data_IF_820967257784
#
_entry.id   IF_820967257784
#
_cell.length_a   1.000
_cell.length_b   1.000
_cell.length_c   1.000
_cell.angle_alpha   90.00
_cell.angle_beta   90.00
_cell.angle_gamma   90.00
#
_symmetry.space_group_name_H-M   'P 1'
#
loop_
_entity.id
_entity.type
_entity.pdbx_description
1 polymer ?
#
# COMPACT_ATOMS: atom_id res chain seq x y z
N UNK A 1 -34.34 -16.81 -15.35
CA UNK A 1 -33.03 -15.93 -14.48
C UNK A 1 -33.73 -14.90 -14.33
N UNK A 2 -34.24 -13.98 -12.96
CA UNK A 2 -34.88 -12.77 -12.68
C UNK A 2 -33.53 -11.77 -13.72
N UNK A 3 -33.93 -10.74 -13.79
CA UNK A 3 -32.95 -9.65 -14.25
C UNK A 3 -32.28 -8.69 -13.13
N UNK A 4 -32.78 -9.11 -11.48
CA UNK A 4 -31.91 -8.90 -10.41
C UNK A 4 -31.33 -9.56 -9.86
N UNK A 5 -31.50 -11.08 -10.04
CA UNK A 5 -30.49 -12.00 -9.63
C UNK A 5 -29.28 -11.71 -10.95
N UNK A 6 -29.88 -11.27 -11.90
CA UNK A 6 -28.28 -11.43 -12.89
C UNK A 6 -27.47 -9.79 -12.55
N UNK A 7 -28.23 -9.03 -11.94
CA UNK A 7 -28.01 -7.99 -11.78
C UNK A 7 -26.68 -8.40 -10.41
N UNK A 8 -27.19 -8.98 -9.52
CA UNK A 8 -26.29 -8.66 -8.37
C UNK A 8 -25.32 -10.06 -8.70
N UNK A 9 -25.49 -11.18 -9.53
CA UNK A 9 -24.30 -11.74 -10.16
C UNK A 9 -23.27 -11.45 -10.69
N UNK A 10 -23.47 -10.17 -11.65
CA UNK A 10 -22.98 -9.01 -12.44
C UNK A 10 -22.19 -8.42 -11.03
N UNK A 11 -22.66 -8.14 -10.68
CA UNK A 11 -21.65 -7.33 -9.56
C UNK A 11 -20.99 -8.08 -8.93
N UNK A 12 -21.39 -9.09 -7.73
CA UNK A 12 -20.99 -9.78 -7.30
C UNK A 12 -19.38 -10.49 -7.85
N UNK A 13 -19.30 -11.34 -9.23
CA UNK A 13 -18.33 -11.26 -9.78
C UNK A 13 -17.23 -10.16 -10.35
N UNK A 14 -17.78 -9.03 -10.47
CA UNK A 14 -16.78 -7.68 -10.44
C UNK A 14 -16.29 -7.61 -9.20
N UNK A 15 -16.93 -7.55 -7.99
CA UNK A 15 -16.60 -7.51 -7.07
C UNK A 15 -14.89 -8.67 -6.99
N UNK A 16 -15.92 -9.63 -6.68
CA UNK A 16 -14.93 -11.07 -6.40
C UNK A 16 -13.69 -10.83 -7.62
N UNK A 17 -13.83 -11.03 -8.86
CA UNK A 17 -12.85 -10.64 -9.58
C UNK A 17 -11.84 -9.66 -10.27
N UNK A 18 -12.52 -8.30 -9.03
CA UNK A 18 -11.47 -7.41 -8.70
C UNK A 18 -10.50 -7.88 -7.32
N UNK A 19 -11.35 -8.56 -6.51
CA UNK A 19 -10.97 -8.75 -5.05
C UNK A 19 -9.24 -10.22 -5.34
N UNK A 20 -9.89 -10.75 -6.39
CA UNK A 20 -8.42 -11.94 -6.86
C UNK A 20 -7.57 -11.34 -7.47
N UNK A 21 -7.97 -9.98 -8.37
CA UNK A 21 -6.60 -9.11 -8.70
C UNK A 21 -5.98 -8.68 -8.08
N UNK A 22 -6.19 -8.17 -6.86
CA UNK A 22 -5.48 -7.33 -5.93
C UNK A 22 -5.12 -8.60 -4.88
N UNK A 23 -5.94 -9.51 -4.64
CA UNK A 23 -5.20 -10.77 -3.79
C UNK A 23 -3.80 -10.97 -4.63
N UNK A 24 -3.71 -11.44 -5.87
CA UNK A 24 -2.36 -11.61 -6.86
C UNK A 24 -0.88 -10.49 -6.52
N UNK A 25 -1.81 -9.48 -5.66
CA UNK A 25 -0.38 -7.87 -5.74
C UNK A 25 0.54 -8.49 -4.54
N UNK A 26 -0.54 -9.54 -3.57
CA UNK A 26 0.72 -10.10 -3.28
C UNK A 26 1.79 -10.98 -3.67
N UNK A 27 1.76 -11.18 -4.47
CA UNK A 27 2.74 -12.07 -5.25
C UNK A 27 3.81 -10.28 -5.99
N UNK A 28 3.37 -9.71 -6.48
CA UNK A 28 3.70 -8.21 -6.64
C UNK A 28 4.79 -7.70 -5.85
N UNK A 29 4.02 -7.57 -4.65
CA UNK A 29 4.86 -7.06 -3.14
C UNK A 29 5.92 -7.66 -3.09
N UNK A 30 6.07 -8.87 -2.74
CA UNK A 30 6.67 -10.20 -2.72
C UNK A 30 7.79 -10.00 -3.37
N UNK A 31 7.93 -9.93 -5.02
CA UNK A 31 8.66 -9.50 -6.25
C UNK A 31 9.55 -8.78 -5.94
N UNK A 32 8.65 -7.32 -5.74
CA UNK A 32 9.45 -5.89 -5.53
C UNK A 32 10.21 -6.06 -4.61
N UNK A 33 9.96 -6.55 -3.92
CA UNK A 33 10.57 -6.72 -2.08
C UNK A 33 11.78 -7.01 -2.29
N UNK A 34 11.45 -8.59 -2.70
CA UNK A 34 12.70 -9.58 -2.86
C UNK A 34 13.78 -9.04 -3.67
N UNK A 35 13.27 -8.56 -4.46
CA UNK A 35 14.16 -7.97 -5.95
C UNK A 35 15.14 -6.82 -5.72
N UNK A 36 14.71 -5.98 -4.90
CA UNK A 36 15.07 -4.20 -4.03
C UNK A 36 16.04 -4.81 -2.91
N UNK A 37 15.73 -5.68 -2.26
CA UNK A 37 16.81 -6.14 -1.27
C UNK A 37 18.26 -7.38 -1.54
N UNK A 38 18.77 -7.21 -0.28
CA UNK A 38 19.56 -8.77 -0.76
C UNK A 38 19.10 -9.84 -0.80
N UNK A 39 19.84 -10.79 -1.58
CA UNK A 39 19.25 -12.01 -1.84
C UNK A 39 18.84 -13.17 -0.28
N UNK A 40 19.96 -13.15 0.44
CA UNK A 40 20.02 -13.20 2.03
C UNK A 40 18.78 -13.20 2.70
N UNK A 41 17.47 -12.73 2.23
CA UNK A 41 16.51 -12.21 3.12
C UNK A 41 15.48 -12.69 2.46
N UNK A 42 15.52 -13.23 1.36
CA UNK A 42 14.54 -13.33 0.20
C UNK A 42 13.25 -14.36 0.59
N UNK A 43 13.88 -15.46 1.22
CA UNK A 43 12.86 -16.53 2.20
C UNK A 43 12.26 -15.65 3.22
N UNK A 44 12.53 -14.51 3.91
CA UNK A 44 12.09 -13.43 4.77
C UNK A 44 10.92 -12.95 4.33
N UNK A 45 11.16 -12.14 2.68
CA UNK A 45 10.65 -11.49 2.54
C UNK A 45 9.54 -11.92 1.91
N UNK A 46 9.20 -13.10 1.30
CA UNK A 46 8.01 -14.48 1.20
C UNK A 46 7.00 -14.58 2.40
N UNK A 47 8.17 -15.22 3.44
CA UNK A 47 7.13 -15.43 4.34
C UNK A 47 6.24 -14.30 4.75
N UNK A 48 7.10 -12.82 4.94
CA UNK A 48 6.42 -11.97 5.77
C UNK A 48 5.28 -11.15 4.84
N UNK A 49 5.19 -11.29 3.44
CA UNK A 49 4.13 -11.20 2.71
C UNK A 49 3.07 -11.91 2.43
N UNK A 50 3.36 -13.59 2.58
CA UNK A 50 2.41 -14.67 3.17
C UNK A 50 1.64 -14.00 4.38
N UNK A 51 2.45 -13.63 5.33
CA UNK A 51 1.83 -13.34 6.59
C UNK A 51 0.77 -12.77 7.01
N UNK A 52 1.13 -11.12 6.02
CA UNK A 52 0.27 -10.33 6.12
C UNK A 52 -1.37 -10.49 5.78
N UNK A 53 -1.33 -11.33 4.51
CA UNK A 53 -2.33 -11.87 4.08
C UNK A 53 -2.92 -12.71 4.93
N UNK A 54 -2.35 -13.63 5.46
CA UNK A 54 -2.85 -14.73 6.36
C UNK A 54 -3.50 -14.01 7.83
N UNK A 55 -3.05 -13.28 7.99
CA UNK A 55 -3.21 -12.31 9.35
C UNK A 55 -4.49 -11.45 9.00
N UNK A 56 -4.34 -10.51 7.98
CA UNK A 56 -4.79 -9.60 7.45
C UNK A 56 -6.64 -10.84 7.36
N UNK A 57 -6.51 -11.53 6.66
CA UNK A 57 -7.68 -12.32 6.25
C UNK A 57 -8.30 -12.95 7.50
N UNK A 58 -7.30 -13.37 8.63
CA UNK A 58 -8.20 -13.80 9.81
C UNK A 58 -8.68 -12.67 10.75
N UNK A 59 -8.06 -11.88 10.83
CA UNK A 59 -7.85 -10.83 12.16
C UNK A 59 -9.20 -10.20 11.60
N UNK A 60 -8.95 -9.09 10.14
CA UNK A 60 -9.77 -8.47 9.95
C UNK A 60 -11.44 -8.93 9.74
N UNK A 61 -11.54 -10.48 9.34
CA UNK A 61 -12.60 -10.96 9.23
C UNK A 61 -13.00 -10.96 10.34
N UNK A 62 -12.32 -11.54 11.60
CA UNK A 62 -12.83 -11.95 12.93
C UNK A 62 -13.34 -10.63 13.29
N UNK A 63 -12.76 -8.84 13.53
CA UNK A 63 -12.64 -7.90 14.16
C UNK A 63 -12.56 -6.62 13.45
N UNK A 64 -11.89 -6.69 12.76
CA UNK A 64 -11.76 -5.61 11.43
C UNK A 64 -12.59 -5.35 10.94
N UNK A 65 -13.05 -5.73 10.05
CA UNK A 65 -14.60 -5.31 9.54
C UNK A 65 -15.61 -5.09 10.60
N UNK A 66 -15.74 -5.33 11.29
CA UNK A 66 -16.82 -5.26 11.53
C UNK A 66 -16.42 -3.66 13.04
N UNK A 67 -15.29 -3.25 13.16
CA UNK A 67 -14.78 -1.96 13.62
C UNK A 67 -14.79 -1.22 12.71
N UNK A 68 -14.96 -1.66 10.57
CA UNK A 68 -14.95 -0.55 9.68
C UNK A 68 -16.65 0.08 9.54
N UNK A 69 -16.99 -1.48 9.48
CA UNK A 69 -18.60 -1.17 8.61
C UNK A 69 -19.26 -1.87 9.79
N UNK A 70 -19.28 -1.95 10.95
CA UNK A 70 -20.45 -2.20 11.69
C UNK A 70 -20.75 -0.81 12.19
N UNK A 71 -22.32 -0.66 12.49
CA UNK A 71 -22.92 0.23 13.27
C UNK A 71 -22.23 0.54 14.58
N UNK A 72 -22.09 1.92 14.54
CA UNK A 72 -21.38 2.88 15.41
C UNK A 72 -21.49 4.16 15.80
N UNK A 73 -19.80 4.41 15.99
CA UNK A 73 -20.35 6.31 15.85
C UNK A 73 -19.40 7.03 14.95
N UNK A 74 -18.97 8.54 14.59
CA UNK A 74 -18.11 8.78 13.48
C UNK A 74 -16.95 8.34 13.39
N UNK A 75 -16.64 7.27 14.61
CA UNK A 75 -14.73 6.98 14.67
C UNK A 75 -14.63 5.94 14.74
N UNK A 76 -15.36 5.13 15.43
CA UNK A 76 -15.52 3.76 15.03
C UNK A 76 -16.53 2.53 15.17
N UNK A 77 -16.59 1.80 14.51
CA UNK A 77 -18.00 0.99 13.85
C UNK A 77 -17.95 -0.29 15.41
N UNK A 78 -18.72 -0.92 15.94
CA UNK A 78 -18.95 -1.44 16.86
C UNK A 78 -18.96 -3.14 16.38
N UNK A 79 -17.92 -3.58 16.80
CA UNK A 79 -17.74 -5.37 16.10
C UNK A 79 -18.75 -6.25 16.55
N UNK A 80 -19.90 -5.38 17.58
CA UNK A 80 -20.94 -6.79 18.07
C UNK A 80 -22.03 -6.97 17.38
N UNK A 81 -22.41 -8.40 16.88
CA UNK A 81 -23.21 -8.50 16.28
C UNK A 81 -23.06 -9.76 15.46
N UNK A 82 -24.12 -9.30 14.56
CA UNK A 82 -23.38 -10.40 13.18
C UNK A 82 -22.36 -10.60 12.46
N UNK A 83 -21.46 -9.34 13.21
CA UNK A 83 -19.83 -9.33 12.25
C UNK A 83 -18.91 -9.60 13.11
N UNK A 84 -19.60 -10.00 14.66
CA UNK A 84 -18.48 -10.11 14.95
C UNK A 84 -18.41 -11.95 15.79
N UNK A 85 -17.53 -12.93 15.54
CA UNK A 85 -17.40 -13.97 15.69
C UNK A 85 -18.52 -15.00 15.03
N UNK A 86 -19.27 -14.51 14.65
CA UNK A 86 -20.35 -15.23 13.41
C UNK A 86 -20.07 -14.66 12.08
N UNK A 87 -18.81 -14.59 11.51
CA UNK A 87 -18.61 -14.56 10.36
C UNK A 87 -19.43 -13.99 9.31
N UNK A 88 -20.22 -13.01 9.84
CA UNK A 88 -21.42 -12.15 8.74
C UNK A 88 -22.49 -13.34 8.91
N UNK A 89 -22.79 -14.11 10.22
CA UNK A 89 -24.36 -14.62 10.34
C UNK A 89 -25.41 -14.15 9.49
N UNK A 90 -26.16 -14.91 8.37
CA UNK A 90 -27.21 -14.32 7.57
C UNK A 90 -26.61 -13.15 6.76
N UNK A 91 -25.32 -13.00 6.25
CA UNK A 91 -24.88 -12.30 5.33
C UNK A 91 -25.12 -12.89 3.88
N UNK A 92 -25.87 -11.79 2.67
CA UNK A 92 -26.18 -12.24 1.15
C UNK A 92 -24.90 -11.83 0.73
N UNK A 93 -24.75 -12.63 -0.19
CA UNK A 93 -23.90 -13.16 -1.67
C UNK A 93 -22.97 -11.96 -1.89
N UNK A 94 -23.70 -10.47 -1.62
CA UNK A 94 -22.85 -9.32 -1.80
C UNK A 94 -21.50 -9.04 -0.64
N UNK A 95 -22.56 -8.95 0.17
CA UNK A 95 -21.37 -8.81 1.62
C UNK A 95 -20.32 -9.66 1.87
N UNK A 96 -20.24 -10.96 1.46
CA UNK A 96 -19.09 -12.20 1.14
C UNK A 96 -18.21 -11.42 0.20
N UNK A 97 -18.38 -10.66 -0.80
CA UNK A 97 -17.91 -10.50 -1.63
C UNK A 97 -17.07 -9.27 -1.42
N UNK A 98 -17.84 -8.23 -0.96
CA UNK A 98 -17.31 -7.08 -0.48
C UNK A 98 -16.45 -7.23 0.73
N UNK A 99 -16.62 -7.97 1.88
CA UNK A 99 -15.58 -8.80 2.84
C UNK A 99 -14.42 -8.73 2.06
N UNK A 100 -14.36 -9.92 1.27
CA UNK A 100 -12.98 -10.45 0.53
C UNK A 100 -12.18 -9.16 -0.03
N UNK A 101 -12.96 -8.57 -0.66
CA UNK A 101 -12.79 -7.15 -1.75
C UNK A 101 -11.61 -6.08 -0.20
N UNK A 102 -12.34 -6.25 0.43
CA UNK A 102 -12.00 -4.76 1.93
C UNK A 102 -11.00 -5.81 2.68
N UNK A 103 -10.93 -7.36 2.55
CA UNK A 103 -9.83 -8.19 3.77
C UNK A 103 -8.05 -7.91 2.47
N UNK A 104 -8.86 -8.10 1.12
CA UNK A 104 -7.33 -7.80 0.47
C UNK A 104 -6.41 -5.74 0.65
N UNK A 105 -7.65 -5.07 0.83
CA UNK A 105 -6.83 -4.05 1.09
C UNK A 105 -6.47 -3.47 2.05
N UNK A 106 -6.95 -4.32 3.31
CA UNK A 106 -6.27 -4.31 4.70
C UNK A 106 -4.48 -5.17 4.36
N UNK A 107 -4.85 -5.76 3.79
CA UNK A 107 -3.68 -6.58 3.86
C UNK A 107 -2.73 -5.78 2.89
N UNK A 108 -2.95 -5.33 1.99
CA UNK A 108 -2.22 -3.91 1.68
C UNK A 108 -1.80 -3.47 1.57
N UNK A 109 -2.60 -2.48 2.58
CA UNK A 109 -2.20 -1.67 3.80
C UNK A 109 -0.35 -1.84 4.54
N UNK A 110 -0.96 -3.34 5.31
CA UNK A 110 -0.01 -3.99 5.70
C UNK A 110 1.21 -4.02 5.74
N UNK A 111 1.19 -4.56 4.26
CA UNK A 111 2.51 -5.28 3.24
C UNK A 111 3.10 -3.99 3.09
N UNK A 112 2.84 -2.75 2.60
CA UNK A 112 3.35 -1.74 2.30
C UNK A 112 4.50 -1.35 3.20
N UNK A 113 3.84 -1.44 4.87
CA UNK A 113 5.19 -1.51 6.02
C UNK A 113 6.60 -2.56 5.80
N UNK A 114 6.25 -3.50 5.40
CA UNK A 114 7.16 -4.11 5.35
C UNK A 114 8.31 -3.77 4.01
N UNK A 115 8.52 -3.37 3.24
CA UNK A 115 9.29 -2.84 2.43
C UNK A 115 10.00 -1.98 2.95
N UNK A 116 9.98 -1.03 3.49
CA UNK A 116 10.52 -0.03 4.43
C UNK A 116 11.17 -0.38 5.33
N UNK A 117 10.73 -1.38 6.21
CA UNK A 117 11.49 -2.15 7.27
C UNK A 117 12.33 -3.62 6.65
N UNK A 118 12.50 -3.93 5.55
CA UNK A 118 13.31 -5.15 5.21
C UNK A 118 14.96 -5.14 5.50
N UNK A 119 14.96 -6.55 5.57
CA UNK A 119 16.26 -7.26 5.85
C UNK A 119 16.68 -6.91 7.55
N UNK A 120 16.21 -5.98 8.65
CA UNK A 120 16.80 -5.94 9.74
C UNK A 120 15.54 -5.84 10.66
N UNK A 121 13.96 -6.67 10.20
CA UNK A 121 13.24 -6.44 11.20
C UNK A 121 13.18 -8.30 11.61
N UNK A 122 12.65 -8.33 12.95
CA UNK A 122 12.76 -9.16 13.91
C UNK A 122 11.05 -10.05 13.13
N UNK A 123 11.51 -11.12 12.84
CA UNK A 123 9.56 -12.00 12.09
C UNK A 123 9.01 -12.11 13.08
N UNK A 124 9.03 -12.09 14.28
CA UNK A 124 7.89 -11.77 15.59
C UNK A 124 6.96 -10.81 15.84
N UNK A 125 7.94 -9.50 15.51
CA UNK A 125 7.42 -8.59 15.45
C UNK A 125 6.91 -8.08 14.85
N UNK A 126 7.23 -8.70 13.39
CA UNK A 126 6.45 -8.25 11.87
C UNK A 126 4.79 -9.01 12.34
N UNK A 127 4.81 -10.16 12.39
CA UNK A 127 3.59 -10.96 12.87
C UNK A 127 2.98 -9.68 14.12
N UNK A 128 3.46 -9.06 14.90
CA UNK A 128 2.21 -8.54 16.05
C UNK A 128 1.76 -7.26 15.10
N UNK A 129 2.88 -6.76 14.46
CA UNK A 129 2.09 -5.16 14.24
C UNK A 129 1.39 -5.75 13.06
N UNK A 130 1.86 -6.38 12.02
CA UNK A 130 0.69 -7.10 10.75
C UNK A 130 -0.64 -7.06 11.44
N UNK A 131 -0.65 -7.72 12.52
CA UNK A 131 -2.09 -8.12 13.47
C UNK A 131 -2.40 -6.67 13.88
N UNK A 132 -1.74 -6.22 14.39
CA UNK A 132 -2.28 -4.55 15.10
C UNK A 132 -2.87 -3.91 13.92
N UNK A 133 -2.23 -3.60 13.00
CA UNK A 133 -2.72 -3.16 11.31
C UNK A 133 -3.76 -3.35 10.93
N UNK A 134 -4.34 -4.94 10.56
CA UNK A 134 -5.22 -5.46 10.27
C UNK A 134 -6.46 -5.53 11.51
N UNK A 135 -6.28 -5.45 12.70
CA UNK A 135 -6.79 -5.46 13.90
C UNK A 135 -7.75 -4.14 14.16
N UNK A 136 -7.48 -3.34 14.35
CA UNK A 136 -7.58 -1.81 14.46
C UNK A 136 -6.70 -1.01 13.75
N UNK A 137 -5.89 -0.36 13.31
CA UNK A 137 -4.90 0.82 12.75
C UNK A 137 -5.67 0.85 11.40
N UNK A 138 -6.01 0.02 10.66
CA UNK A 138 -6.31 0.04 9.82
C UNK A 138 -7.83 0.24 9.44
N UNK A 139 -8.66 -0.44 9.93
CA UNK A 139 -9.90 -0.84 10.13
C UNK A 139 -10.86 0.67 10.65
N UNK A 140 -10.12 1.70 12.02
CA UNK A 140 -10.80 2.36 12.59
C UNK A 140 -10.70 3.72 11.55
N UNK A 141 -9.00 4.12 10.40
CA UNK A 141 -8.79 4.60 9.90
C UNK A 141 -10.20 4.63 8.73
N UNK A 142 -10.35 3.36 8.16
CA UNK A 142 -11.12 2.97 7.23
C UNK A 142 -12.43 3.37 7.47
N UNK A 143 -13.52 2.77 8.83
CA UNK A 143 -14.16 3.56 9.16
C UNK A 143 -14.81 4.99 9.26
N UNK A 144 -13.63 6.17 9.45
CA UNK A 144 -13.73 7.36 9.00
C UNK A 144 -13.95 7.40 7.55
N UNK A 145 -13.62 7.05 6.48
CA UNK A 145 -13.96 7.37 5.71
C UNK A 145 -14.69 6.43 4.53
N UNK A 146 -14.87 5.01 4.86
CA UNK A 146 -15.50 4.00 4.05
C UNK A 146 -16.49 3.87 4.64
N UNK A 147 -16.39 3.53 6.20
CA UNK A 147 -17.58 3.31 7.31
C UNK A 147 -18.70 4.02 7.49
N UNK A 148 -18.64 5.02 6.91
CA UNK A 148 -20.06 5.84 7.17
C UNK A 148 -19.59 6.90 8.17
N UNK A 149 -17.56 6.87 8.39
CA UNK A 149 -17.38 8.19 9.94
C UNK A 149 -17.38 9.55 9.45
N UNK A 150 -16.48 10.12 10.73
CA UNK A 150 -16.92 11.32 10.32
C UNK A 150 -15.98 11.96 9.11
N UNK A 151 -15.15 11.55 8.65
CA UNK A 151 -14.52 12.30 7.28
C UNK A 151 -15.39 11.80 6.32
N UNK A 152 -16.18 10.82 6.10
CA UNK A 152 -17.00 10.48 5.07
C UNK A 152 -18.48 11.30 5.20
N UNK A 153 -18.84 11.80 6.55
CA UNK A 153 -19.68 13.22 6.97
C UNK A 153 -19.33 13.84 6.43
N UNK A 154 -18.15 14.39 6.32
CA UNK A 154 -17.84 15.61 6.08
C UNK A 154 -17.38 15.86 4.16
N UNK A 155 -17.66 14.93 3.57
CA UNK A 155 -16.90 14.46 2.04
C UNK A 155 -15.99 14.60 1.44
N UNK A 156 -15.34 13.53 2.60
CA UNK A 156 -13.92 13.52 2.31
C UNK A 156 -14.47 12.33 0.89
N UNK A 157 -13.13 12.22 0.17
CA UNK A 157 -13.32 11.48 -1.13
C UNK A 157 -11.83 10.86 -0.96
N UNK A 158 -11.87 9.53 -1.03
CA UNK A 158 -10.90 8.59 -1.16
C UNK A 158 -11.54 6.88 -2.26
N UNK A 159 -11.60 7.70 -3.36
CA UNK A 159 -12.37 6.40 -4.55
C UNK A 159 -11.71 4.51 -3.82
N UNK A 160 -10.42 4.47 -3.90
CA UNK A 160 -9.70 3.41 -3.89
C UNK A 160 -8.51 3.06 -3.07
N UNK A 161 -8.04 4.56 -2.18
CA UNK A 161 -7.28 4.00 -1.12
C UNK A 161 -6.15 4.79 -1.12
N UNK A 162 -5.83 6.07 -2.19
CA UNK A 162 -4.21 6.57 -1.88
C UNK A 162 -4.39 6.96 -0.49
N UNK A 163 -5.61 7.66 0.26
CA UNK A 163 -5.13 8.16 1.63
C UNK A 163 -5.28 6.79 2.58
N UNK A 164 -5.83 5.75 2.56
CA UNK A 164 -6.40 4.82 3.55
C UNK A 164 -5.45 3.35 3.57
N UNK A 165 -5.29 3.24 1.88
CA UNK A 165 -4.63 1.83 1.70
C UNK A 165 -2.46 2.63 2.26
N UNK A 166 -2.75 3.45 1.24
CA UNK A 166 -1.24 3.67 0.52
C UNK A 166 -0.43 4.85 1.62
N UNK A 167 -1.07 6.31 1.54
CA UNK A 167 -0.53 7.54 2.82
C UNK A 167 -0.50 6.94 4.18
N UNK A 168 -1.83 5.78 4.30
CA UNK A 168 -1.73 5.48 5.77
C UNK A 168 -0.86 4.19 6.12
N UNK A 169 -0.22 3.33 4.93
CA UNK A 169 0.88 2.18 5.00
C UNK A 169 2.24 3.22 4.91
N UNK A 170 2.11 4.08 4.14
CA UNK A 170 3.51 4.52 3.90
C UNK A 170 3.84 5.60 4.81
N UNK A 171 2.97 6.10 5.90
CA UNK A 171 3.17 6.80 7.08
C UNK A 171 3.23 6.17 8.18
N UNK A 172 3.42 4.55 8.08
CA UNK A 172 3.39 3.67 9.10
C UNK A 172 5.04 3.33 8.89
N UNK A 173 5.09 3.01 7.35
CA UNK A 173 6.57 2.60 6.99
C UNK A 173 7.48 3.51 7.42
N UNK A 174 7.27 4.95 7.33
CA UNK A 174 8.05 5.95 7.72
C UNK A 174 8.17 5.63 9.73
N UNK A 175 7.46 5.44 10.09
CA UNK A 175 7.13 5.50 11.65
C UNK A 175 8.18 4.98 12.16
N UNK A 176 7.85 3.37 11.54
CA UNK A 176 8.54 1.39 11.59
C UNK A 176 10.04 2.33 11.51
N UNK A 177 10.36 2.24 10.18
CA UNK A 177 11.80 3.09 9.70
C UNK A 177 12.98 3.58 10.34
N UNK A 178 11.95 4.75 10.85
CA UNK A 178 12.81 6.17 11.59
C UNK A 178 13.04 4.72 13.27
N UNK A 179 12.12 4.56 13.86
CA UNK A 179 12.08 3.85 14.81
C UNK A 179 13.01 2.96 14.78
N UNK A 180 12.96 1.55 14.15
CA UNK A 180 13.74 0.33 14.12
C UNK A 180 15.06 0.89 13.70
N UNK A 181 16.04 1.82 12.63
CA UNK A 181 16.89 2.30 12.48
C UNK A 181 17.99 1.84 11.20
N UNK A 182 18.75 2.35 10.65
CA UNK A 182 19.12 1.99 9.52
C UNK A 182 20.02 0.79 9.25
N UNK A 183 19.56 0.35 8.23
CA UNK A 183 20.36 -1.47 8.06
C UNK A 183 22.38 -0.82 8.59
N UNK A 184 22.78 -1.95 8.40
CA UNK A 184 24.22 -1.98 8.62
C UNK A 184 24.67 -1.86 8.03
N UNK A 185 25.82 -0.72 7.63
CA UNK A 185 26.74 0.25 7.00
C UNK A 185 25.79 1.20 5.83
N UNK A 186 24.73 0.91 5.90
CA UNK A 186 23.78 2.01 5.65
C UNK A 186 24.64 3.77 5.79
N UNK A 187 24.88 4.10 6.81
CA UNK A 187 25.05 5.36 6.74
C UNK A 187 26.70 5.47 7.70
N UNK A 188 27.50 6.00 7.04
CA UNK A 188 29.01 5.76 7.36
C UNK A 188 28.93 6.77 8.86
N UNK A 189 30.12 7.23 9.15
CA UNK A 189 30.11 7.67 10.49
C UNK A 189 30.36 9.39 10.49
N UNK A 190 30.53 9.75 9.35
CA UNK A 190 30.79 11.28 8.20
C UNK A 190 29.55 11.35 8.07
N UNK A 191 28.59 10.63 7.89
CA UNK A 191 27.27 10.99 7.50
C UNK A 191 26.82 10.39 5.55
N UNK A 192 27.36 9.85 5.30
CA UNK A 192 27.28 9.70 3.88
C UNK A 192 26.95 8.56 3.87
N UNK A 193 25.95 8.44 2.48
CA UNK A 193 24.92 7.44 2.27
C UNK A 193 25.54 6.47 1.43
N UNK A 194 25.80 5.29 2.11
CA UNK A 194 26.18 4.48 1.34
C UNK A 194 24.59 3.91 0.41
N UNK A 195 24.90 3.21 -0.56
CA UNK A 195 23.86 2.12 -1.63
C UNK A 195 23.86 0.93 -1.93
N UNK A 196 22.92 0.37 -0.95
CA UNK A 196 22.85 -1.03 -0.64
C UNK A 196 22.13 -1.72 -2.15
N UNK A 197 22.17 -1.90 -3.39
CA UNK A 197 21.67 -2.51 -4.14
C UNK A 197 20.94 -3.62 -3.42
N UNK A 198 19.92 -3.63 -4.70
CA UNK A 198 18.85 -4.91 -4.68
C UNK A 198 19.45 -6.02 -5.64
N UNK A 199 19.39 -7.21 -5.52
CA UNK A 199 20.42 -8.48 -5.71
C UNK A 199 19.54 -9.04 -6.98
N UNK A 200 18.22 -8.44 -7.73
CA UNK A 200 17.81 -8.95 -9.23
C UNK A 200 16.47 -8.29 -9.43
N UNK A 201 16.96 -6.69 -10.02
CA UNK A 201 16.07 -6.08 -10.76
C UNK A 201 14.82 -6.44 -11.82
N UNK A 202 15.14 -7.91 -12.46
CA UNK A 202 14.28 -8.31 -13.14
C UNK A 202 12.90 -8.98 -12.74
N UNK A 203 13.41 -9.45 -11.28
CA UNK A 203 12.21 -10.17 -10.12
C UNK A 203 11.57 -8.91 -10.18
N UNK A 204 11.99 -7.48 -9.61
CA UNK A 204 11.62 -6.39 -9.01
C UNK A 204 10.83 -5.77 -9.99
N UNK A 205 11.27 -6.24 -11.38
CA UNK A 205 10.64 -5.69 -12.83
C UNK A 205 9.12 -6.26 -12.95
N UNK A 206 8.98 -7.59 -12.70
CA UNK A 206 8.17 -8.26 -12.99
C UNK A 206 7.17 -8.31 -11.68
N UNK A 207 7.80 -7.91 -10.64
CA UNK A 207 6.45 -7.31 -9.42
C UNK A 207 6.36 -6.45 -10.04
N UNK A 208 6.50 -5.05 -10.47
CA UNK A 208 5.72 -4.10 -10.77
C UNK A 208 4.49 -4.40 -11.52
N UNK A 209 5.43 -5.22 -12.70
CA UNK A 209 4.74 -5.95 -13.67
C UNK A 209 2.94 -5.92 -13.20
N UNK A 210 3.20 -6.97 -12.25
CA UNK A 210 2.25 -7.62 -11.80
C UNK A 210 1.62 -6.82 -10.66
N UNK A 211 2.01 -5.96 -10.02
CA UNK A 211 0.98 -5.18 -9.19
C UNK A 211 0.44 -4.06 -10.55
N UNK A 212 0.56 -3.82 -11.17
CA UNK A 212 -0.15 -2.67 -12.42
C UNK A 212 -0.88 -3.30 -12.82
N UNK A 213 -1.21 -5.15 -12.90
CA UNK A 213 -1.94 -5.60 -13.85
C UNK A 213 -3.14 -5.66 -12.45
N UNK A 214 -2.60 -5.82 -11.14
CA UNK A 214 -3.66 -5.79 -10.16
C UNK A 214 -4.26 -4.53 -9.77
N UNK A 215 -3.64 -3.72 -10.12
CA UNK A 215 -4.37 -2.39 -9.55
C UNK A 215 -5.72 -2.14 -11.15
N UNK A 216 -5.41 -2.89 -12.06
CA UNK A 216 -6.62 -2.99 -12.96
C UNK A 216 -7.72 -4.00 -12.22
N UNK A 217 -7.55 -4.63 -11.13
CA UNK A 217 -8.57 -4.87 -9.66
C UNK A 217 -9.23 -3.63 -8.81
N UNK A 218 -8.19 -3.31 -8.32
CA UNK A 218 -8.07 -2.42 -7.05
C UNK A 218 -8.77 -0.98 -7.18
N UNK A 219 -8.37 -0.44 -8.66
CA UNK A 219 -9.28 0.90 -8.86
C UNK A 219 -10.51 0.86 -9.28
N UNK A 220 -10.47 -0.17 -10.58
CA UNK A 220 -11.88 -0.21 -11.07
C UNK A 220 -13.43 -0.90 -10.60
N UNK A 221 -12.72 -2.15 -9.67
CA UNK A 221 -13.54 -2.79 -8.71
C UNK A 221 -14.05 -2.18 -7.79
N UNK A 222 -13.23 -1.40 -7.19
CA UNK A 222 -13.68 0.09 -6.03
C UNK A 222 -15.40 0.94 -6.51
N UNK A 223 -15.45 0.50 -7.58
CA UNK A 223 -16.93 1.14 -7.64
C UNK A 223 -18.25 0.21 -7.10
N UNK A 224 -17.43 -0.95 -6.40
CA UNK A 224 -18.31 -1.74 -6.22
C UNK A 224 -19.48 -2.75 -6.61
N UNK A 225 -19.33 -2.50 -7.65
CA UNK A 225 -20.35 -3.33 -9.22
C UNK A 225 -20.34 -2.58 -10.27
N UNK A 226 -21.16 -3.37 -11.41
CA UNK A 226 -21.25 -2.61 -12.50
C UNK A 226 -22.70 -1.63 -13.46
N UNK A 227 -23.67 -2.67 -11.86
CA UNK A 227 -24.91 -1.56 -11.90
C UNK A 227 -25.22 -0.53 -11.67
N UNK A 228 -26.06 0.23 -12.19
CA UNK A 228 -26.36 1.75 -11.67
C UNK A 228 -25.13 2.86 -12.25
N UNK A 229 -24.81 2.53 -13.16
CA UNK A 229 -23.94 3.72 -14.12
C UNK A 229 -22.33 2.89 -13.49
N UNK A 230 -21.88 1.58 -13.29
CA UNK A 230 -20.68 1.34 -12.64
C UNK A 230 -20.55 0.90 -13.45
N UNK A 231 -20.08 0.24 -14.56
CA UNK A 231 -20.09 0.22 -15.99
C UNK A 231 -19.15 1.31 -16.46
N UNK A 232 -19.93 2.50 -16.72
CA UNK A 232 -19.39 3.62 -17.19
C UNK A 232 -18.03 4.20 -16.07
N UNK A 233 -18.15 4.21 -14.74
CA UNK A 233 -17.20 4.67 -14.18
C UNK A 233 -16.20 3.73 -13.86
N UNK A 234 -16.09 2.38 -13.76
CA UNK A 234 -15.16 1.60 -13.80
C UNK A 234 -14.39 2.13 -15.38
N UNK A 235 -14.47 1.76 -16.54
CA UNK A 235 -14.43 1.69 -17.65
C UNK A 235 -13.25 3.06 -17.77
N UNK A 236 -13.96 4.23 -17.56
CA UNK A 236 -13.26 5.46 -16.87
C UNK A 236 -11.99 5.40 -16.06
N UNK A 237 -11.56 4.51 -14.91
CA UNK A 237 -10.97 4.55 -13.64
C UNK A 237 -9.87 3.49 -14.57
N UNK A 238 -10.08 2.64 -15.57
CA UNK A 238 -9.50 1.89 -16.21
C UNK A 238 -8.36 2.67 -16.46
N UNK A 239 -9.15 4.08 -17.80
CA UNK A 239 -8.19 4.72 -18.74
C UNK A 239 -7.26 5.93 -17.53
N UNK A 240 -8.07 6.49 -16.46
CA UNK A 240 -7.12 7.17 -16.03
C UNK A 240 -6.21 6.67 -14.85
N UNK A 241 -6.61 5.68 -14.70
CA UNK A 241 -5.12 4.69 -13.56
C UNK A 241 -4.18 4.28 -14.71
N UNK A 242 -4.30 3.51 -15.63
CA UNK A 242 -2.84 3.36 -16.40
C UNK A 242 -2.51 5.08 -17.26
N UNK A 243 -2.98 5.89 -17.59
CA UNK A 243 -2.33 7.06 -17.86
C UNK A 243 -1.64 7.45 -16.99
N UNK A 244 -2.27 7.47 -15.84
CA UNK A 244 -1.33 8.38 -14.60
C UNK A 244 -0.03 7.72 -14.34
N UNK A 245 -0.24 6.26 -14.35
CA UNK A 245 1.19 5.38 -14.19
C UNK A 245 2.13 5.64 -15.56
N UNK A 246 1.59 5.28 -17.03
CA UNK A 246 2.12 6.24 -17.66
C UNK A 246 2.94 7.29 -17.55
N UNK A 247 2.42 8.31 -17.13
CA UNK A 247 3.02 9.57 -17.14
C UNK A 247 4.29 9.30 -16.22
N UNK A 248 3.63 9.09 -14.88
CA UNK A 248 4.54 8.89 -13.90
C UNK A 248 5.92 8.32 -14.00
N UNK A 249 5.71 6.82 -14.66
CA UNK A 249 6.99 5.99 -15.10
C UNK A 249 7.64 6.59 -16.47
N UNK A 250 7.62 7.69 -17.21
CA UNK A 250 8.27 8.70 -18.62
C UNK A 250 8.30 9.71 -17.49
N UNK A 251 8.26 10.62 -16.68
CA UNK A 251 8.62 11.51 -15.74
C UNK A 251 9.66 10.91 -15.48
N UNK A 252 9.54 9.84 -14.55
CA UNK A 252 10.98 9.04 -13.58
C UNK A 252 12.07 8.91 -14.49
N UNK A 253 12.07 8.13 -15.86
CA UNK A 253 13.11 7.74 -16.45
C UNK A 253 13.30 9.38 -17.07
N UNK A 254 13.04 10.15 -17.21
CA UNK A 254 13.14 11.56 -17.87
C UNK A 254 14.41 12.07 -17.03
N UNK A 255 13.36 12.35 -15.94
CA UNK A 255 14.10 13.25 -14.46
C UNK A 255 15.10 12.29 -14.09
N UNK A 256 15.33 11.45 -13.98
CA UNK A 256 16.59 10.57 -13.98
C UNK A 256 17.53 10.51 -15.14
N UNK A 257 17.77 10.50 -16.23
CA UNK A 257 18.10 10.68 -17.59
C UNK A 257 18.84 12.21 -17.14
N UNK A 258 17.87 13.32 -17.33
CA UNK A 258 18.12 14.33 -16.87
C UNK A 258 19.48 14.96 -15.87
N UNK A 259 18.72 14.29 -14.76
CA UNK A 259 19.45 14.44 -13.21
C UNK A 259 21.04 13.68 -12.79
N UNK A 260 20.70 12.52 -13.92
CA UNK A 260 21.90 11.59 -13.15
C UNK A 260 22.78 11.09 -15.05
N UNK A 261 22.47 11.63 -15.82
CA UNK A 261 22.86 11.53 -16.94
C UNK A 261 22.41 10.13 -17.58
N UNK A 262 21.64 9.02 -17.12
CA UNK A 262 21.21 8.17 -17.27
C UNK A 262 19.39 7.72 -17.03
N UNK A 263 18.85 7.32 -17.46
CA UNK A 263 17.85 6.51 -17.03
C UNK A 263 17.80 5.44 -15.91
N UNK A 264 17.44 6.12 -14.84
CA UNK A 264 17.31 4.55 -13.80
C UNK A 264 16.08 3.93 -14.07
N UNK A 265 16.42 2.39 -14.15
CA UNK A 265 15.67 1.58 -14.32
C UNK A 265 14.69 1.18 -12.56
N UNK A 266 15.37 1.16 -12.10
CA UNK A 266 15.03 1.11 -10.32
C UNK A 266 13.60 2.03 -9.71
N UNK A 267 14.42 3.34 -10.25
CA UNK A 267 13.57 4.65 -9.86
C UNK A 267 12.00 4.47 -10.95
N UNK A 268 12.37 4.11 -12.20
CA UNK A 268 11.58 4.36 -13.26
C UNK A 268 10.46 3.13 -12.64
N UNK A 269 10.68 1.48 -12.49
CA UNK A 269 10.00 0.75 -11.58
C UNK A 269 8.90 1.88 -10.20
N UNK A 270 9.90 2.26 -9.58
CA UNK A 270 8.56 3.01 -8.63
C UNK A 270 8.19 4.11 -8.93
N UNK A 271 8.51 4.35 -10.19
CA UNK A 271 7.12 5.49 -11.09
C UNK A 271 5.95 5.43 -11.42
N UNK A 272 6.29 4.06 -12.07
CA UNK A 272 5.38 3.19 -12.59
C UNK A 272 3.89 3.18 -11.17
N UNK A 273 4.42 2.80 -9.87
CA UNK A 273 3.63 2.74 -8.86
C UNK A 273 3.65 3.57 -7.85
N UNK A 274 4.42 4.33 -8.17
CA UNK A 274 4.10 6.52 -7.64
C UNK A 274 2.92 7.30 -8.38
N UNK A 275 2.80 6.54 -9.59
CA UNK A 275 1.68 6.80 -10.46
C UNK A 275 0.13 6.45 -10.12
N UNK A 276 0.01 5.06 -10.01
CA UNK A 276 -0.63 4.23 -9.62
C UNK A 276 -1.26 4.56 -8.33
N UNK A 277 -0.50 5.14 -7.00
CA UNK A 277 -0.73 4.97 -6.02
C UNK A 277 -1.54 6.96 -6.30
N UNK A 278 -0.55 7.89 -6.72
CA UNK A 278 -1.43 8.83 -6.58
C UNK A 278 -3.09 9.17 -7.71
N UNK A 279 -3.04 8.46 -8.15
CA UNK A 279 -4.29 8.15 -8.91
C UNK A 279 -5.42 7.74 -8.10
N UNK A 280 -5.08 6.55 -7.21
CA UNK A 280 -6.41 6.03 -6.58
C UNK A 280 -7.15 6.62 -5.91
N UNK A 281 -7.10 7.87 -5.43
CA UNK A 281 -8.29 8.45 -4.60
C UNK A 281 -8.83 9.16 -5.85
N UNK A 282 -8.27 9.93 -6.83
CA UNK A 282 -9.08 10.71 -7.65
C UNK A 282 -9.55 9.66 -8.69
N UNK A 283 -9.16 8.47 -9.24
CA UNK A 283 -9.20 7.99 -10.70
C UNK A 283 -10.68 8.52 -11.16
N UNK A 284 -11.90 7.96 -10.24
CA UNK A 284 -13.12 8.13 -10.51
C UNK A 284 -13.89 9.13 -11.38
N UNK A 285 -13.06 10.90 -9.96
CA UNK A 285 -13.63 12.05 -10.66
C UNK A 285 -12.89 12.85 -11.52
N UNK A 286 -11.97 12.47 -11.92
CA UNK A 286 -11.00 13.33 -12.72
C UNK A 286 -10.99 13.05 -14.45
N UNK A 287 -10.30 13.86 -15.13
CA UNK A 287 -10.67 13.73 -16.61
C UNK A 287 -9.43 12.93 -17.33
N UNK A 288 -9.10 12.44 -17.97
CA UNK A 288 -8.07 11.57 -18.68
C UNK A 288 -6.51 12.37 -18.86
N UNK A 289 -7.05 13.66 -18.97
CA UNK A 289 -5.97 14.39 -19.13
C UNK A 289 -5.71 14.69 -17.61
N UNK A 290 -6.62 15.10 -16.96
CA UNK A 290 -6.09 15.64 -15.33
C UNK A 290 -5.05 14.59 -15.13
N UNK A 291 -5.87 13.14 -15.42
CA UNK A 291 -4.80 12.17 -14.49
C UNK A 291 -3.25 12.13 -15.22
N UNK A 292 -3.04 12.18 -16.24
CA UNK A 292 -1.31 12.27 -17.32
C UNK A 292 -0.64 13.68 -15.99
N UNK A 293 -1.59 14.82 -15.45
CA UNK A 293 -0.68 16.00 -14.42
C UNK A 293 -0.74 14.88 -13.22
N UNK A 294 -2.00 14.07 -12.64
CA UNK A 294 -1.46 14.11 -11.43
C UNK A 294 -0.37 12.80 -11.32
N UNK A 295 -0.19 12.07 -12.43
CA UNK A 295 0.93 11.11 -12.65
C UNK A 295 2.21 11.72 -12.21
N UNK A 296 2.33 12.81 -13.32
CA UNK A 296 3.63 13.47 -14.00
C UNK A 296 4.08 14.42 -12.13
N UNK A 297 3.22 15.08 -11.81
CA UNK A 297 3.51 15.79 -10.42
C UNK A 297 3.96 14.47 -9.29
N UNK A 298 3.06 13.50 -9.47
CA UNK A 298 3.25 12.31 -8.74
C UNK A 298 4.84 11.82 -8.45
N UNK A 299 5.21 11.74 -9.71
CA UNK A 299 6.84 11.15 -10.62
C UNK A 299 7.63 12.11 -9.46
N UNK A 300 7.25 13.75 -9.94
CA UNK A 300 8.47 14.59 -9.41
C UNK A 300 8.93 14.95 -8.01
N UNK A 301 7.75 14.51 -6.99
CA UNK A 301 7.45 14.30 -5.76
C UNK A 301 8.02 13.27 -5.31
N UNK A 302 7.89 12.37 -5.50
CA UNK A 302 8.56 10.54 -5.19
C UNK A 302 10.22 11.20 -5.85
N UNK A 303 10.66 11.28 -7.05
CA UNK A 303 11.72 11.41 -7.59
C UNK A 303 12.71 12.72 -6.11
N UNK A 304 12.44 13.50 -5.75
CA UNK A 304 12.66 14.58 -4.91
C UNK A 304 12.48 13.80 -3.34
N UNK A 305 11.63 13.45 -2.96
CA UNK A 305 11.67 12.66 -1.48
C UNK A 305 11.88 11.00 -1.59
N UNK A 306 12.38 10.96 -2.30
CA UNK A 306 13.83 9.53 -2.14
C UNK A 306 15.14 9.85 -1.44
N UNK A 307 15.15 10.96 -2.04
CA UNK A 307 17.19 11.27 -1.80
C UNK A 307 16.98 12.04 -0.64
N UNK A 308 15.69 12.73 -0.38
CA UNK A 308 15.86 13.66 0.46
C UNK A 308 15.32 13.05 2.31
N UNK A 309 14.52 11.79 1.73
CA UNK A 309 14.22 10.87 2.98
C UNK A 309 15.47 10.28 3.34
N UNK A 310 16.50 9.50 2.75
CA UNK A 310 17.44 8.99 3.05
C UNK A 310 18.86 10.08 3.21
N UNK A 311 18.75 10.79 2.55
CA UNK A 311 19.72 11.76 2.96
C UNK A 311 19.83 12.80 3.81
N UNK A 312 18.79 13.28 3.96
CA UNK A 312 18.24 14.69 5.00
C UNK A 312 17.54 14.02 6.27
N UNK A 313 16.54 13.16 6.28
CA UNK A 313 16.08 12.71 7.16
C UNK A 313 16.78 11.24 7.91
N UNK A 314 17.91 10.77 7.24
CA UNK A 314 18.04 9.55 7.51
C UNK A 314 17.35 8.35 8.14
N UNK A 315 16.21 8.26 7.05
CA UNK A 315 15.32 6.59 7.43
C UNK A 315 16.05 6.05 6.14
N UNK A 316 16.01 5.06 6.72
CA UNK A 316 16.56 3.99 5.76
C UNK A 316 15.23 2.82 5.13
N UNK A 317 15.19 3.29 3.80
CA UNK A 317 13.94 2.58 2.97
C UNK A 317 14.41 1.90 2.11
N UNK A 318 14.76 0.46 2.24
CA UNK A 318 15.13 -0.53 1.32
C UNK A 318 14.68 -0.40 -0.58
N UNK A 319 13.05 -0.30 -0.40
CA UNK A 319 12.26 0.10 -2.14
C UNK A 319 11.77 0.87 -2.29
N UNK A 320 11.81 2.06 -1.16
CA UNK A 320 10.82 3.18 -1.63
C UNK A 320 9.82 3.52 -1.16
N UNK A 321 9.26 2.48 -0.38
CA UNK A 321 7.76 2.05 -0.18
C UNK A 321 7.19 4.05 0.54
N UNK A 322 8.31 4.55 1.61
CA UNK A 322 7.92 5.97 1.86
C UNK A 322 7.73 6.57 1.36
N UNK A 323 8.65 6.68 0.07
CA UNK A 323 7.64 7.94 -1.03
C UNK A 323 7.17 7.79 -2.33
N UNK A 324 6.65 6.40 -2.64
CA UNK A 324 5.86 5.57 -3.33
C UNK A 324 4.60 5.98 -2.69
N UNK A 325 4.28 5.12 -1.58
CA UNK A 325 3.10 4.88 -0.96
C UNK A 325 2.45 6.52 -0.07
N UNK A 326 3.56 6.99 1.14
CA UNK A 326 3.05 7.79 2.12
C UNK A 326 3.40 8.83 0.95
N UNK A 327 4.27 9.45 0.00
CA UNK A 327 4.04 10.77 -0.35
C UNK A 327 3.24 10.79 -1.87
N UNK A 328 3.24 10.20 -2.67
CA UNK A 328 2.14 9.91 -3.55
C UNK A 328 0.20 9.58 -3.33
N UNK A 329 0.77 8.98 -2.42
CA UNK A 329 -0.72 8.79 -1.37
C UNK A 329 -1.27 9.93 -0.94
N UNK A 330 -0.50 10.47 -0.26
CA UNK A 330 -0.82 11.98 0.33
C UNK A 330 -0.80 13.23 -1.13
N UNK A 331 -0.33 13.11 -2.16
CA UNK A 331 -0.65 13.76 -3.22
C UNK A 331 -2.11 13.36 -4.38
N UNK A 332 -2.28 12.07 -4.01
CA UNK A 332 -3.19 12.02 -4.80
C UNK A 332 -4.37 11.92 -3.90
N UNK A 333 -4.48 12.00 -2.36
CA UNK A 333 -5.65 12.59 -1.28
C UNK A 333 -6.20 14.04 -1.98
N UNK A 334 -4.95 14.86 -2.08
CA UNK A 334 -4.87 16.40 -2.55
C UNK A 334 -5.54 16.64 -3.77
N UNK A 335 -5.31 15.77 -4.79
CA UNK A 335 -5.61 15.87 -6.47
C UNK A 335 -6.82 15.76 -6.15
N UNK A 336 -7.58 15.03 -5.41
CA UNK A 336 -8.80 15.53 -5.12
C UNK A 336 -9.55 16.34 -5.14
N UNK A 337 -9.40 17.60 -4.39
CA UNK A 337 -9.71 18.44 -3.85
C UNK A 337 -9.40 19.56 -5.14
N UNK A 338 -7.96 19.60 -5.92
CA UNK A 338 -7.62 20.23 -7.20
C UNK A 338 -8.50 20.06 -8.54
N UNK A 339 -8.60 18.62 -8.81
CA UNK A 339 -8.74 18.14 -10.24
C UNK A 339 -10.16 17.20 -10.39
N UNK A 340 -11.13 16.85 -9.09
CA UNK A 340 -12.15 16.50 -9.51
C UNK A 340 -13.18 17.67 -10.36
N UNK A 341 -13.74 16.99 -11.02
CA UNK A 341 -14.29 17.47 -12.41
C UNK A 341 -16.03 16.94 -12.74
N UNK A 342 -16.22 15.83 -12.00
CA UNK A 342 -17.19 14.62 -12.81
C UNK A 342 -18.08 14.97 -11.64
N UNK A 343 -19.43 15.38 -11.51
CA UNK A 343 -20.49 15.30 -10.50
C UNK A 343 -21.41 13.92 -11.03
N UNK A 344 -21.16 13.12 -12.11
CA UNK A 344 -22.37 11.89 -12.35
C UNK A 344 -22.27 10.91 -11.08
N UNK A 345 -20.86 10.36 -10.57
CA UNK A 345 -21.04 9.66 -9.64
C UNK A 345 -21.46 9.83 -8.05
N UNK A 346 -22.53 10.90 -8.14
CA UNK A 346 -23.61 11.23 -6.68
C UNK A 346 -22.53 11.71 -5.77
N UNK A 347 -21.36 12.59 -6.08
CA UNK A 347 -20.64 13.09 -5.26
C UNK A 347 -20.20 14.40 -5.98
N UNK A 348 -20.77 15.58 -5.07
CA UNK A 348 -21.29 16.96 -5.47
C UNK A 348 -19.82 17.72 -5.40
N UNK A 349 -18.43 17.17 -5.79
CA UNK A 349 -17.01 17.33 -5.45
C UNK A 349 -16.81 17.66 -6.39
N UNK A 350 -16.68 19.04 -6.45
CA UNK A 350 -15.69 19.81 -7.69
C UNK A 350 -14.16 20.04 -7.26
N UNK A 351 -13.41 20.25 -7.67
CA UNK A 351 -12.01 20.46 -7.41
C UNK A 351 -11.84 21.97 -7.53
N UNK A 352 -10.59 22.80 -7.05
CA UNK A 352 -10.50 24.07 -7.36
C UNK A 352 -10.24 24.58 -8.69
N UNK A 353 -9.87 23.67 -9.44
CA UNK A 353 -9.28 23.86 -11.34
C UNK A 353 -11.13 23.82 -11.96
N UNK A 354 -11.84 23.16 -11.04
CA UNK A 354 -12.97 23.18 -11.98
C UNK A 354 -14.30 24.31 -10.92
N UNK A 355 -13.40 24.95 -10.53
CA UNK A 355 -14.90 25.94 -9.73
C UNK A 355 -15.78 25.53 -8.76
N UNK A 356 -14.94 24.78 -7.69
CA UNK A 356 -15.41 24.11 -6.52
C UNK A 356 -14.76 24.80 -5.36
N UNK A 357 -14.11 26.01 -5.50
CA UNK A 357 -13.37 26.44 -4.92
C UNK A 357 -12.25 25.80 -3.46
N UNK A 358 -12.34 26.14 -2.24
CA UNK A 358 -11.52 25.56 -1.22
C UNK A 358 -11.84 24.63 -0.26
N UNK A 359 -13.01 24.82 -0.20
CA UNK A 359 -13.73 23.67 0.17
C UNK A 359 -13.69 22.19 -0.01
N UNK A 360 -13.45 21.29 -0.93
CA UNK A 360 -13.68 20.14 -1.19
C UNK A 360 -11.48 20.32 -1.43
N UNK A 361 -10.68 21.36 -1.43
CA UNK A 361 -9.22 20.52 -0.98
C UNK A 361 -8.96 20.86 0.48
N UNK A 362 -9.88 21.56 1.38
CA UNK A 362 -10.05 21.68 2.88
C UNK A 362 -10.04 20.61 3.59
N UNK A 363 -11.72 19.46 3.05
CA UNK A 363 -11.30 18.68 3.33
C UNK A 363 -10.72 17.93 2.84
N UNK A 364 -9.87 17.38 1.62
CA UNK A 364 -9.36 16.37 1.91
C UNK A 364 -8.07 16.74 2.57
N UNK A 365 -7.31 18.13 2.51
CA UNK A 365 -6.26 18.08 3.25
C UNK A 365 -6.67 18.20 5.18
N UNK A 366 -7.79 18.63 5.46
CA UNK A 366 -8.05 17.91 6.81
C UNK A 366 -7.76 16.17 6.79
N UNK A 367 -8.70 15.55 6.27
CA UNK A 367 -8.72 14.35 6.10
C UNK A 367 -7.02 13.73 6.17
N UNK A 368 -6.14 14.08 4.96
CA UNK A 368 -5.05 13.78 4.86
C UNK A 368 -4.17 13.74 6.43
N UNK A 369 -4.01 15.43 7.00
CA UNK A 369 -3.77 15.28 7.88
C UNK A 369 -4.13 14.71 9.03
N UNK A 370 -5.67 14.07 9.41
CA UNK A 370 -6.48 13.10 10.35
C UNK A 370 -5.59 12.07 10.38
N UNK A 371 -5.30 11.46 8.92
CA UNK A 371 -4.84 9.87 8.45
C UNK A 371 -3.30 9.84 9.15
N UNK A 372 -2.77 11.25 8.75
CA UNK A 372 -1.14 10.93 8.71
C UNK A 372 -0.82 10.94 10.34
N UNK A 373 -1.75 11.59 11.14
CA UNK A 373 -1.79 11.68 12.80
C UNK A 373 -2.04 10.75 13.33
N UNK A 374 -3.27 9.73 12.91
CA UNK A 374 -3.83 8.88 12.97
C UNK A 374 -2.53 7.85 13.69
N UNK A 375 -2.30 7.37 11.94
CA UNK A 375 -1.31 6.49 11.91
C UNK A 375 0.37 6.92 12.21
N UNK A 376 0.78 7.86 12.35
CA UNK A 376 1.93 8.18 12.70
C UNK A 376 1.89 7.84 14.39
N UNK A 377 1.00 8.39 14.91
CA UNK A 377 0.54 8.36 16.97
C UNK A 377 0.83 6.82 17.23
N UNK A 378 -0.19 6.17 16.67
CA UNK A 378 -0.60 4.90 16.94
C UNK A 378 0.75 3.60 16.66
N UNK A 379 0.99 4.33 15.25
CA UNK A 379 2.24 3.37 14.76
C UNK A 379 3.66 3.90 15.59
N UNK A 380 3.75 5.04 16.12
CA UNK A 380 4.68 5.12 16.98
C UNK A 380 4.64 4.19 18.55
N UNK A 381 3.76 4.86 19.03
CA UNK A 381 3.16 3.90 20.03
C UNK A 381 3.43 2.34 20.07
N UNK A 382 3.19 1.69 19.01
CA UNK A 382 3.40 0.14 18.49
C UNK A 382 4.88 -0.09 18.00
N UNK A 383 5.11 0.52 17.35
CA UNK A 383 7.14 0.55 17.16
C UNK A 383 7.79 0.81 18.35
N UNK A 384 7.18 1.67 19.22
CA UNK A 384 8.08 1.85 19.99
C UNK A 384 7.91 0.80 21.85
N UNK A 385 6.90 0.65 21.68
CA UNK A 385 6.77 -0.65 22.73
C UNK A 385 7.40 -1.98 21.97
N UNK A 386 7.26 -2.07 20.93
CA UNK A 386 8.27 -3.30 19.89
C UNK A 386 9.66 -3.21 20.42
N UNK A 387 9.97 -1.88 19.78
CA UNK A 387 11.40 -1.59 20.35
C UNK A 387 12.19 -1.83 22.32
N UNK A 388 11.31 -1.32 22.71
CA UNK A 388 11.43 -1.15 24.24
C UNK A 388 11.33 -2.80 24.85
N UNK A 389 10.60 -3.64 24.10
CA UNK A 389 10.49 -5.07 24.31
C UNK A 389 11.62 -6.00 24.21
N UNK A 390 12.27 -5.25 23.02
CA UNK A 390 13.64 -6.04 22.34
C UNK A 390 13.37 -6.96 21.32
N UNK A 391 12.26 -6.34 20.49
CA UNK A 391 11.65 -7.43 19.67
C UNK A 391 11.20 -7.10 18.26
N UNK A 392 11.41 -5.58 18.41
CA UNK A 392 11.36 -4.69 16.82
C UNK A 392 12.48 -5.28 16.10
N UNK A 393 13.71 -5.22 16.44
CA UNK A 393 14.94 -5.41 15.49
C UNK A 393 15.63 -6.38 15.78
N UNK A 394 16.50 -7.10 14.61
CA UNK A 394 17.41 -8.39 14.55
C UNK A 394 18.60 -8.03 15.15
N UNK A 395 19.31 -9.36 16.08
CA UNK A 395 20.67 -8.92 16.60
C UNK A 395 21.57 -7.91 14.95
N UNK A 396 22.60 -7.63 15.41
CA UNK A 396 23.41 -7.08 14.15
C UNK A 396 24.34 -8.34 13.87
N UNK A 397 24.53 -9.63 14.37
CA UNK A 397 24.76 -10.78 13.76
C UNK A 397 23.95 -11.65 12.58
N UNK A 398 22.24 -11.45 13.18
CA UNK A 398 21.63 -11.94 12.15
C UNK A 398 21.68 -11.20 11.10
N UNK A 399 21.56 -10.02 11.18
CA UNK A 399 21.21 -8.67 10.23
C UNK A 399 22.56 -9.19 9.00
N UNK A 400 23.97 -9.55 9.58
CA UNK A 400 24.64 -9.84 8.80
C UNK A 400 24.95 -11.27 7.81
N UNK A 401 24.48 -12.24 8.81
CA UNK A 401 24.42 -13.54 8.25
C UNK A 401 23.00 -13.38 7.26
N UNK A 402 22.26 -12.98 7.82
CA UNK A 402 20.85 -12.84 7.08
C UNK A 402 19.42 -13.88 7.75
N UNK A 403 18.16 -13.24 6.94
CA UNK A 403 17.24 -13.30 7.47
C UNK A 403 16.32 -14.69 7.49
N UNK A 404 16.84 -15.49 5.72
CA UNK A 404 16.89 -16.22 5.55
C UNK A 404 17.31 -17.68 6.37
N UNK A 405 17.97 -17.81 7.32
CA UNK A 405 18.89 -18.32 7.90
C UNK A 405 18.79 -18.39 9.43
N UNK A 406 18.40 -17.34 9.97
CA UNK A 406 18.44 -16.69 11.29
C UNK A 406 16.96 -16.94 11.98
N UNK A 407 16.18 -16.17 11.08
CA UNK A 407 14.44 -16.44 11.09
C UNK A 407 13.96 -17.46 10.70
N UNK A 408 14.22 -18.32 9.48
CA UNK A 408 13.57 -19.15 9.53
C UNK A 408 14.48 -20.53 8.94
N UNK A 409 15.44 -20.80 9.28
CA UNK A 409 16.80 -21.96 8.93
C UNK A 409 16.48 -22.43 7.43
N UNK A 410 16.41 -21.74 6.91
CA UNK A 410 16.26 -21.47 5.15
C UNK A 410 17.95 -21.18 5.13
N UNK A 411 18.84 -22.23 4.25
CA UNK A 411 20.20 -21.48 3.64
C UNK A 411 20.41 -21.00 2.46
N UNK A 412 19.25 -20.85 1.97
CA UNK A 412 19.32 -19.82 1.08
C UNK A 412 17.89 -19.67 0.28
N UNK A 413 16.94 -19.18 -0.66
CA UNK A 413 15.95 -19.05 -1.27
C UNK A 413 16.75 -19.76 -2.50
N UNK A 414 17.94 -19.57 -3.09
CA UNK A 414 18.77 -20.11 -3.86
C UNK A 414 19.48 -20.88 -3.66
N UNK A 415 19.25 -22.26 -3.65
CA UNK A 415 20.25 -23.14 -2.97
C UNK A 415 21.81 -23.47 -3.76
N UNK A 416 21.46 -23.49 -5.61
CA UNK A 416 22.65 -24.02 -6.29
C UNK A 416 23.74 -22.89 -6.17
N UNK A 417 23.89 -22.01 -5.41
CA UNK A 417 24.35 -21.08 -5.02
C UNK A 417 25.08 -21.22 -3.66
N UNK A 418 24.79 -21.93 -3.25
CA UNK A 418 25.07 -22.62 -1.60
C UNK A 418 25.74 -23.81 -2.38
N UNK A 419 27.66 -23.59 -1.76
CA UNK A 419 28.61 -24.34 -1.97
C UNK A 419 28.58 -25.27 -0.85
N UNK A 420 28.13 -26.73 -0.05
CA UNK A 420 27.64 -27.55 0.84
C UNK A 420 29.18 -27.51 1.24
N UNK A 421 29.03 -26.85 2.64
CA UNK A 421 30.66 -27.41 3.11
C UNK A 421 30.98 -29.24 2.93
N UNK A 422 30.29 -29.72 2.88
CA UNK A 422 30.02 -31.35 2.66
C UNK A 422 30.24 -32.01 2.14
N UNK A 423 30.46 -31.47 0.72
CA UNK A 423 30.98 -31.71 -0.60
C UNK A 423 32.66 -31.44 -0.75
N UNK A 424 32.82 -30.78 -0.15
CA UNK A 424 34.62 -30.35 0.03
C UNK A 424 35.31 -31.59 0.86
N UNK A 425 34.20 -32.44 1.96
CA UNK A 425 35.08 -33.43 2.21
C UNK A 425 35.34 -34.73 1.04
N UNK A 426 34.66 -34.73 0.42
CA UNK A 426 34.22 -35.78 -0.54
C UNK A 426 35.58 -35.82 -1.33
N UNK A 427 35.99 -34.88 -2.09
CA UNK A 427 37.08 -34.54 -3.18
C UNK A 427 38.35 -34.49 -2.43
#
# INVERSE_FOLDING_TARGET
>A
MSTELLTTAVDCFWLFFGGVLVFFMQTGFTMVEAGFTRSKNTGNIIMKNIVDFMFGSIIYWFIGYGLMYGEGNGFIGIPFGDMFMNGMAGAENMDYTALFFQTVFCATSATIVSGAMAERTNFKAYCIYSAAISLFIYPIAGHWVWGGGWLSELGFHDFAGSAIVHMLGGTLSFVGAAILGPRIGKYTKDGKVNVIPGHNILIGALGVLILWVGWFGFNPASTGGLSDGGVQVAAKVFITTNLAACAAAITTMFFTWIRYGKPDVSMTLNGVLGGLVAITAPCDLVTPFASIIIGVVGAILMCLAIPFIDTKLKVDDPVGAISVHGICGLWGTIAVGLFASDTSAGAELLGLFYGGGLKALGVQALGAVSLIAWAAIVGSILFVVLKKAGLLGVKPQEEIEGLDSTEHGLASAYPDFVVSYNEKRSM
#
